data_IF_791443582869
#
_entry.id   IF_791443582869
#
_cell.length_a   1.000
_cell.length_b   1.000
_cell.length_c   1.000
_cell.angle_alpha   90.00
_cell.angle_beta   90.00
_cell.angle_gamma   90.00
#
_symmetry.space_group_name_H-M   'P 1'
#
loop_
_entity.id
_entity.type
_entity.pdbx_description
1 polymer ?
#
# COMPACT_ATOMS: atom_id res chain seq x y z
N UNK A 1 -29.30 24.33 -28.68
CA UNK A 1 -29.03 22.39 -27.90
C UNK A 1 -29.52 22.64 -26.65
N UNK A 2 -30.37 22.12 -26.16
CA UNK A 2 -31.35 22.45 -25.08
C UNK A 2 -30.44 22.11 -23.54
N UNK A 3 -30.63 22.87 -22.40
CA UNK A 3 -30.13 22.65 -21.30
C UNK A 3 -30.25 21.91 -20.15
N UNK A 4 -29.34 20.38 -20.44
CA UNK A 4 -29.91 19.12 -19.59
C UNK A 4 -29.46 19.57 -18.23
N UNK A 5 -30.23 20.19 -17.87
CA UNK A 5 -30.20 19.81 -15.77
C UNK A 5 -29.78 18.34 -15.49
N UNK A 6 -29.04 17.73 -14.99
CA UNK A 6 -28.91 16.44 -13.97
C UNK A 6 -30.32 16.56 -13.04
N UNK A 7 -31.11 15.76 -12.90
CA UNK A 7 -32.21 15.45 -12.60
C UNK A 7 -32.18 14.27 -11.51
N UNK A 8 -30.66 14.11 -10.59
CA UNK A 8 -30.77 13.21 -9.49
C UNK A 8 -29.71 13.94 -8.78
N UNK A 9 -30.22 14.25 -7.23
CA UNK A 9 -28.89 14.46 -6.20
C UNK A 9 -29.01 13.02 -5.69
N UNK A 10 -27.63 12.78 -6.13
CA UNK A 10 -26.90 11.72 -5.35
C UNK A 10 -27.09 11.16 -4.05
N UNK A 11 -27.37 10.38 -3.42
CA UNK A 11 -27.64 10.38 -1.99
C UNK A 11 -26.60 11.09 -1.05
N UNK A 12 -27.14 11.98 -0.37
CA UNK A 12 -26.53 12.80 0.25
C UNK A 12 -25.71 12.17 1.06
N UNK A 13 -24.36 11.86 1.11
CA UNK A 13 -23.17 10.98 2.27
C UNK A 13 -23.52 12.03 3.25
N UNK A 14 -23.73 13.03 3.83
CA UNK A 14 -23.80 13.97 5.24
C UNK A 14 -25.20 12.99 5.83
N UNK A 15 -25.95 13.06 5.03
CA UNK A 15 -27.19 12.25 6.58
C UNK A 15 -26.45 10.78 6.96
N UNK A 16 -25.89 10.31 6.25
CA UNK A 16 -25.71 8.48 6.54
C UNK A 16 -24.50 9.21 7.72
N UNK A 17 -23.44 9.97 7.33
CA UNK A 17 -22.56 9.97 8.49
C UNK A 17 -23.30 10.76 9.65
N UNK A 18 -24.47 11.93 9.70
CA UNK A 18 -25.22 12.17 10.31
C UNK A 18 -25.74 11.14 11.82
N UNK A 19 -26.11 9.65 10.35
CA UNK A 19 -26.92 8.87 11.62
C UNK A 19 -25.69 7.94 12.07
N UNK A 20 -24.89 7.48 11.82
CA UNK A 20 -23.83 6.85 12.29
C UNK A 20 -23.39 7.02 13.13
N UNK A 21 -23.05 8.84 13.22
CA UNK A 21 -22.88 9.59 14.80
C UNK A 21 -23.55 9.91 16.40
N UNK A 22 -24.80 9.51 15.53
CA UNK A 22 -25.84 9.11 16.31
C UNK A 22 -26.26 7.96 17.02
N UNK A 23 -25.65 7.03 16.36
CA UNK A 23 -26.23 5.86 16.43
C UNK A 23 -24.73 4.98 17.70
N UNK A 24 -23.55 6.12 16.94
CA UNK A 24 -22.68 5.48 17.65
C UNK A 24 -22.48 6.33 19.07
N UNK A 25 -23.09 7.60 19.63
CA UNK A 25 -23.32 7.93 20.37
C UNK A 25 -24.85 7.56 21.23
N UNK A 26 -24.81 6.95 20.66
CA UNK A 26 -26.59 5.69 21.51
C UNK A 26 -25.30 4.32 22.02
N UNK A 27 -24.87 4.43 21.13
CA UNK A 27 -23.63 2.66 21.64
C UNK A 27 -22.98 3.29 22.67
N UNK A 28 -22.62 4.43 22.52
CA UNK A 28 -21.29 5.00 23.83
C UNK A 28 -22.23 4.85 25.29
N UNK A 29 -23.68 6.19 25.05
CA UNK A 29 -24.62 6.23 26.18
C UNK A 29 -25.07 4.05 26.93
N UNK A 30 -24.94 3.91 26.52
CA UNK A 30 -25.36 2.07 26.20
C UNK A 30 -24.31 1.49 27.07
N UNK A 31 -23.20 1.44 26.74
CA UNK A 31 -21.88 1.01 27.30
C UNK A 31 -21.52 2.12 28.32
N UNK A 32 -22.35 2.90 28.77
CA UNK A 32 -21.44 3.30 30.17
C UNK A 32 -22.62 3.41 31.00
N UNK A 33 -24.26 2.85 30.72
CA UNK A 33 -24.90 2.13 31.47
C UNK A 33 -24.11 0.82 31.90
N UNK A 34 -23.63 0.28 30.67
CA UNK A 34 -23.18 -1.06 31.24
C UNK A 34 -22.15 -1.36 31.70
N UNK A 35 -21.16 -0.43 31.91
CA UNK A 35 -20.04 -0.14 32.62
C UNK A 35 -20.38 -0.03 34.35
N UNK A 36 -21.41 0.32 34.53
CA UNK A 36 -22.01 0.48 35.82
C UNK A 36 -22.30 -0.56 36.33
N UNK A 37 -22.90 -1.21 35.76
CA UNK A 37 -23.41 -2.35 35.65
C UNK A 37 -22.69 -3.73 36.12
N UNK A 38 -21.45 -3.73 36.61
CA UNK A 38 -20.44 -4.96 36.93
C UNK A 38 -20.81 -5.81 37.29
N UNK A 39 -21.16 -7.01 36.84
CA UNK A 39 -21.45 -8.24 37.52
C UNK A 39 -20.22 -8.69 37.90
N UNK A 40 -19.79 -9.12 38.70
CA UNK A 40 -18.56 -10.25 39.77
C UNK A 40 -19.22 -11.38 39.60
N UNK A 41 -19.06 -12.11 38.43
CA UNK A 41 -19.33 -13.79 37.98
C UNK A 41 -17.37 -14.27 37.78
N UNK A 42 -17.75 -15.52 38.70
CA UNK A 42 -16.56 -16.35 38.08
C UNK A 42 -15.91 -16.06 36.91
N UNK A 43 -14.92 -17.05 36.44
CA UNK A 43 -14.09 -16.95 35.57
C UNK A 43 -14.64 -18.44 34.62
N UNK A 44 -15.34 -19.46 35.64
CA UNK A 44 -16.20 -20.74 35.40
C UNK A 44 -17.21 -20.61 34.99
N UNK A 45 -17.67 -19.57 35.66
CA UNK A 45 -19.71 -19.39 35.43
C UNK A 45 -19.30 -18.43 33.95
N UNK A 46 -18.49 -17.67 33.91
CA UNK A 46 -18.41 -16.89 32.79
C UNK A 46 -18.35 -17.91 31.52
N UNK A 47 -17.28 -18.88 31.73
CA UNK A 47 -16.93 -19.80 30.20
C UNK A 47 -18.35 -20.75 29.76
N UNK A 48 -19.32 -21.02 31.16
CA UNK A 48 -20.31 -21.33 31.00
C UNK A 48 -21.27 -20.78 29.99
N UNK A 49 -21.31 -19.68 30.23
CA UNK A 49 -22.43 -18.41 29.79
C UNK A 49 -21.84 -18.60 28.37
N UNK A 50 -20.62 -18.23 28.29
CA UNK A 50 -19.98 -18.01 27.03
C UNK A 50 -19.41 -19.12 25.97
N UNK A 51 -20.47 -20.27 25.55
CA UNK A 51 -19.18 -21.67 24.95
C UNK A 51 -18.19 -21.53 23.65
N UNK A 52 -18.81 -20.45 22.99
CA UNK A 52 -18.20 -20.12 22.23
C UNK A 52 -16.08 -19.00 22.24
N UNK A 53 -16.19 -18.70 23.59
CA UNK A 53 -15.00 -18.71 24.29
C UNK A 53 -14.44 -19.59 25.02
N UNK A 54 -15.34 -20.03 25.30
CA UNK A 54 -14.65 -21.20 25.80
C UNK A 54 -13.99 -22.37 25.21
N UNK A 55 -14.38 -22.53 24.02
CA UNK A 55 -14.22 -23.96 23.41
C UNK A 55 -12.86 -23.08 22.47
N UNK A 56 -12.92 -21.85 21.95
CA UNK A 56 -11.71 -20.73 21.94
C UNK A 56 -10.26 -20.81 22.47
N UNK A 57 -10.50 -20.55 23.95
CA UNK A 57 -9.84 -21.31 24.95
C UNK A 57 -9.26 -22.34 25.19
N UNK A 58 -10.31 -23.50 25.06
CA UNK A 58 -9.59 -24.72 25.28
C UNK A 58 -8.53 -25.69 24.06
N UNK A 59 -9.10 -24.72 22.53
CA UNK A 59 -8.61 -25.04 21.28
C UNK A 59 -6.92 -24.55 21.58
N UNK A 60 -7.01 -23.20 22.14
CA UNK A 60 -5.83 -22.34 22.64
C UNK A 60 -5.00 -23.47 23.54
N UNK A 61 -5.51 -23.47 24.54
CA UNK A 61 -4.58 -24.77 25.49
C UNK A 61 -4.32 -25.82 24.91
N UNK A 62 -5.43 -26.17 24.26
CA UNK A 62 -4.77 -27.66 23.71
C UNK A 62 -3.72 -27.37 22.46
N UNK A 63 -3.35 -26.68 21.82
CA UNK A 63 -2.09 -26.16 20.68
C UNK A 63 -1.40 -25.05 21.47
N UNK A 64 -1.47 -25.27 23.10
CA UNK A 64 -0.15 -24.05 23.66
C UNK A 64 1.44 -24.60 23.03
N UNK A 65 1.73 -26.29 22.55
CA UNK A 65 3.32 -26.49 22.36
C UNK A 65 3.04 -26.06 20.77
N UNK A 66 2.31 -26.45 19.98
CA UNK A 66 2.73 -26.02 18.49
C UNK A 66 2.66 -24.51 18.22
N UNK A 67 1.82 -23.64 19.41
CA UNK A 67 1.75 -22.44 19.71
C UNK A 67 3.27 -21.82 19.44
N UNK A 68 3.84 -22.60 20.89
CA UNK A 68 5.62 -22.16 21.30
C UNK A 68 6.43 -22.51 20.24
N UNK A 69 6.45 -23.54 19.39
CA UNK A 69 7.22 -23.69 18.77
C UNK A 69 6.76 -22.86 17.66
N UNK A 70 6.25 -22.52 16.71
CA UNK A 70 5.85 -21.24 15.90
C UNK A 70 6.65 -20.08 16.03
N UNK A 71 6.11 -19.78 17.58
CA UNK A 71 6.84 -18.49 18.27
C UNK A 71 8.64 -18.69 18.09
N UNK A 72 9.12 -19.70 18.46
CA UNK A 72 10.73 -20.14 18.26
C UNK A 72 11.25 -20.40 16.63
N UNK A 73 10.55 -20.31 15.64
CA UNK A 73 10.84 -20.37 14.55
C UNK A 73 11.59 -19.04 14.16
N UNK A 74 12.62 -19.23 13.85
CA UNK A 74 13.71 -18.19 13.51
C UNK A 74 13.18 -17.58 12.09
N UNK A 75 12.43 -16.08 12.42
CA UNK A 75 12.13 -15.45 11.47
C UNK A 75 13.16 -14.94 10.25
N UNK A 76 13.11 -15.11 8.64
CA UNK A 76 13.93 -14.27 8.13
C UNK A 76 13.91 -12.93 8.36
N UNK A 77 15.01 -11.89 7.54
CA UNK A 77 14.94 -10.53 7.82
C UNK A 77 13.65 -9.88 6.90
N UNK A 78 13.28 -10.61 6.10
CA UNK A 78 12.12 -9.94 5.04
C UNK A 78 10.84 -9.94 6.01
N UNK A 79 10.36 -10.98 6.75
CA UNK A 79 9.15 -11.34 7.57
C UNK A 79 9.35 -10.17 8.51
N UNK A 80 10.72 -10.33 9.68
CA UNK A 80 10.99 -9.28 10.76
C UNK A 80 10.69 -8.13 10.18
N UNK A 81 11.43 -7.32 8.79
CA UNK A 81 11.05 -6.07 8.55
C UNK A 81 9.24 -5.88 8.63
N UNK A 82 8.50 -6.32 7.87
CA UNK A 82 7.24 -6.22 7.90
C UNK A 82 6.63 -6.26 9.48
N UNK A 83 6.84 -7.54 10.54
CA UNK A 83 6.28 -6.97 11.39
C UNK A 83 6.58 -6.19 12.61
N UNK A 84 7.76 -5.61 12.50
CA UNK A 84 8.23 -5.28 13.07
C UNK A 84 8.42 -2.87 12.86
N UNK A 85 7.61 -3.06 11.19
CA UNK A 85 7.14 -1.86 11.04
C UNK A 85 8.89 -1.27 10.74
N UNK A 86 9.41 -1.64 10.64
CA UNK A 86 10.87 -1.18 10.44
C UNK A 86 11.38 -1.26 8.81
N UNK A 87 11.28 -0.34 8.16
CA UNK A 87 11.94 -0.17 7.10
C UNK A 87 13.43 -0.22 6.99
N UNK A 88 13.30 -1.18 5.90
CA UNK A 88 15.01 -1.36 5.87
C UNK A 88 15.84 -0.09 5.21
N UNK A 89 17.02 0.53 6.09
CA UNK A 89 17.19 1.80 5.72
C UNK A 89 17.75 1.99 4.47
N UNK A 90 16.91 3.01 3.90
CA UNK A 90 17.54 3.16 2.41
C UNK A 90 19.04 3.42 2.50
N UNK A 91 19.23 2.58 1.29
CA UNK A 91 21.04 2.78 1.31
C UNK A 91 20.56 4.29 0.15
N UNK A 92 21.83 5.31 0.81
CA UNK A 92 21.66 6.58 0.24
C UNK A 92 21.64 6.20 -1.46
N UNK A 93 21.03 7.32 -2.30
CA UNK A 93 21.27 6.97 -3.10
C UNK A 93 22.24 7.27 -4.14
N UNK A 94 23.14 6.40 -4.94
CA UNK A 94 24.43 6.73 -5.50
C UNK A 94 24.49 8.05 -6.29
N UNK A 95 22.88 8.66 -6.75
CA UNK A 95 23.10 9.69 -7.56
C UNK A 95 23.03 9.44 -9.01
N UNK A 96 23.29 9.65 -9.80
CA UNK A 96 23.07 9.20 -11.69
C UNK A 96 23.30 7.39 -11.41
N UNK A 97 22.98 6.78 -11.73
CA UNK A 97 23.00 5.20 -12.09
C UNK A 97 23.63 5.14 -13.64
N UNK A 98 24.50 5.15 -13.69
CA UNK A 98 24.47 5.17 -15.31
C UNK A 98 25.22 3.27 -16.11
N UNK A 99 24.72 3.22 -16.66
CA UNK A 99 25.12 1.38 -17.60
C UNK A 99 26.05 2.22 -18.98
N UNK A 100 27.12 1.17 -18.78
CA UNK A 100 27.69 1.07 -20.00
C UNK A 100 26.99 0.58 -21.22
N UNK A 101 26.77 1.01 -22.33
CA UNK A 101 26.19 0.54 -23.70
C UNK A 101 26.98 0.41 -24.65
N UNK A 102 27.40 -0.44 -25.41
CA UNK A 102 27.66 -0.85 -26.05
C UNK A 102 27.11 -0.83 -27.83
N UNK A 103 27.62 0.30 -28.67
CA UNK A 103 26.72 0.30 -29.79
C UNK A 103 27.69 0.21 -31.54
N UNK A 104 27.43 -0.75 -32.27
CA UNK A 104 28.05 -0.92 -33.53
C UNK A 104 28.06 1.07 -34.03
N UNK A 105 29.61 0.93 -33.53
CA UNK A 105 30.61 1.87 -34.61
C UNK A 105 30.46 2.92 -34.26
N UNK A 106 30.38 3.11 -32.74
CA UNK A 106 30.16 4.65 -31.76
C UNK A 106 30.93 3.86 -30.51
N UNK A 107 32.18 4.57 -30.09
CA UNK A 107 32.90 4.57 -28.76
C UNK A 107 31.76 4.20 -27.66
N UNK A 108 32.29 3.70 -26.62
CA UNK A 108 31.89 4.03 -24.88
C UNK A 108 31.17 5.05 -24.61
N UNK A 109 29.39 4.45 -24.81
CA UNK A 109 28.19 5.06 -24.24
C UNK A 109 27.62 4.64 -23.15
N UNK A 110 27.65 5.68 -22.05
CA UNK A 110 27.26 5.99 -20.65
C UNK A 110 25.15 6.28 -20.87
N UNK A 111 24.73 5.33 -20.34
CA UNK A 111 23.53 5.31 -20.46
C UNK A 111 22.41 5.44 -18.76
N UNK A 112 21.53 6.90 -19.10
CA UNK A 112 20.99 6.89 -17.58
C UNK A 112 20.22 5.69 -17.23
N UNK A 113 20.43 5.29 -16.32
CA UNK A 113 19.36 4.69 -15.71
C UNK A 113 18.09 5.57 -15.10
N UNK A 114 16.94 5.20 -15.47
CA UNK A 114 15.79 6.22 -14.29
C UNK A 114 15.17 5.19 -14.50
N UNK A 115 14.52 4.58 -13.19
CA UNK A 115 13.28 3.88 -12.84
C UNK A 115 12.31 4.29 -12.88
N UNK A 116 11.81 5.72 -12.86
CA UNK A 116 10.74 6.72 -12.62
C UNK A 116 10.60 6.80 -14.39
N UNK A 117 11.53 6.65 -15.19
CA UNK A 117 10.92 7.26 -16.90
C UNK A 117 10.20 6.00 -17.32
N UNK A 118 8.98 6.36 -17.87
CA UNK A 118 7.84 5.47 -18.14
C UNK A 118 8.61 4.81 -20.15
N UNK A 119 9.61 5.78 -20.39
CA UNK A 119 10.26 5.58 -21.72
C UNK A 119 11.56 5.51 -21.94
N UNK A 120 12.15 5.43 -22.62
CA UNK A 120 13.50 4.84 -23.12
C UNK A 120 13.76 6.80 -24.03
N UNK A 121 14.32 7.24 -24.04
CA UNK A 121 14.88 8.48 -24.59
C UNK A 121 16.41 8.28 -25.52
N UNK A 122 16.34 8.42 -26.55
CA UNK A 122 17.85 8.30 -27.44
C UNK A 122 18.39 10.16 -28.01
N UNK A 123 18.86 10.52 -27.62
CA UNK A 123 19.52 11.68 -28.85
C UNK A 123 19.55 11.47 -29.98
N UNK A 124 19.08 12.64 -30.58
CA UNK A 124 18.78 12.47 -32.11
C UNK A 124 20.31 12.60 -32.54
N UNK A 125 21.58 13.06 -32.34
CA UNK A 125 22.59 13.41 -32.53
C UNK A 125 23.31 11.64 -32.21
N UNK A 126 23.29 10.95 -31.20
CA UNK A 126 23.00 9.54 -31.24
C UNK A 126 22.89 8.44 -32.18
N UNK A 127 21.91 8.90 -32.26
CA UNK A 127 20.79 8.14 -33.67
C UNK A 127 21.82 8.58 -34.89
N UNK A 128 22.16 9.37 -35.28
CA UNK A 128 22.78 9.87 -36.41
C UNK A 128 24.33 9.04 -36.23
N UNK A 129 24.86 9.27 -35.13
CA UNK A 129 25.88 8.82 -34.93
C UNK A 129 25.85 6.58 -35.13
N UNK A 130 25.06 6.66 -34.59
CA UNK A 130 24.78 4.75 -35.17
C UNK A 130 24.49 4.62 -36.74
N UNK A 131 24.41 5.56 -37.13
CA UNK A 131 24.04 5.59 -38.85
C UNK A 131 22.76 4.53 -39.20
N UNK A 132 21.81 4.64 -38.40
CA UNK A 132 20.40 4.05 -38.20
C UNK A 132 19.38 4.11 -39.16
N UNK A 133 18.54 3.67 -39.47
CA UNK A 133 17.66 4.20 -40.56
C UNK A 133 16.91 5.15 -40.55
N UNK A 134 16.17 5.58 -41.62
CA UNK A 134 15.60 7.03 -41.33
C UNK A 134 14.22 6.64 -40.45
N UNK A 135 14.13 8.00 -39.41
CA UNK A 135 13.17 8.52 -38.75
C UNK A 135 11.57 8.67 -39.15
N UNK A 136 10.34 8.06 -39.18
CA UNK A 136 9.36 8.46 -39.22
C UNK A 136 8.77 9.21 -37.77
N UNK A 137 8.85 10.83 -38.51
CA UNK A 137 8.33 12.09 -37.40
C UNK A 137 7.30 11.57 -36.95
N UNK A 138 7.15 11.82 -36.07
CA UNK A 138 6.10 10.62 -34.78
C UNK A 138 5.74 12.06 -33.89
N UNK A 139 4.23 12.79 -34.10
CA UNK A 139 4.08 13.54 -32.62
C UNK A 139 3.95 12.70 -31.69
N UNK A 140 5.04 13.15 -30.56
CA UNK A 140 4.68 12.62 -28.98
C UNK A 140 5.00 14.09 -27.89
N UNK A 141 4.11 13.76 -26.72
CA UNK A 141 4.06 14.70 -25.80
C UNK A 141 4.95 14.12 -24.89
N UNK A 142 5.55 14.85 -24.25
CA UNK A 142 6.70 14.04 -23.16
C UNK A 142 6.34 15.21 -21.86
N UNK A 143 5.82 14.15 -20.65
CA UNK A 143 5.69 15.07 -19.28
C UNK A 143 6.94 15.05 -18.60
N UNK A 144 7.95 16.12 -18.28
CA UNK A 144 9.22 16.27 -17.43
C UNK A 144 8.98 15.73 -15.51
N UNK A 145 10.02 15.87 -15.25
CA UNK A 145 9.91 15.48 -13.69
C UNK A 145 9.21 17.14 -13.35
N UNK A 146 9.54 18.42 -13.86
CA UNK A 146 9.68 18.78 -13.54
C UNK A 146 8.33 19.68 -13.65
N UNK A 147 7.20 18.68 -14.58
CA UNK A 147 6.20 18.88 -15.13
C UNK A 147 6.14 20.17 -16.18
N UNK A 148 7.26 20.53 -16.86
CA UNK A 148 7.07 20.92 -18.02
C UNK A 148 6.37 19.51 -19.46
N UNK A 149 5.92 20.46 -20.13
CA UNK A 149 5.91 19.44 -21.56
C UNK A 149 6.58 20.08 -22.67
N UNK A 150 6.42 18.91 -22.77
CA UNK A 150 7.87 18.81 -24.44
C UNK A 150 6.69 18.40 -25.62
#
# INVERSE_FOLDING_TARGET
>A
MPNLKPSIPYPLRRDNERRHKQDNEQIKKFYEIFKDMSFEISFTDALILMPKFASTLKALIVNKEKLSEMARTPMNEHCSAVILNKLPKKLGDPGKFLIPCEFPGMGECLALADLGASINLMPFSVWKELALPELTPTCMTLELADRSVS
#
